data_IF_887945299944
#
_entry.id   IF_887945299944
#
_cell.length_a   1.000
_cell.length_b   1.000
_cell.length_c   1.000
_cell.angle_alpha   90.00
_cell.angle_beta   90.00
_cell.angle_gamma   90.00
#
_symmetry.space_group_name_H-M   'P 1'
#
loop_
_entity.id
_entity.type
_entity.pdbx_description
1 polymer ?
#
# COMPACT_ATOMS: atom_id res chain seq x y z
N UNK A 1 0.83 -0.90 -20.78
CA UNK A 1 1.64 -2.45 -20.53
C UNK A 1 1.49 -3.00 -19.58
N UNK A 2 1.47 -4.51 -19.64
CA UNK A 2 1.30 -5.73 -18.40
C UNK A 2 2.25 -5.37 -17.29
N UNK A 3 1.79 -5.53 -16.46
CA UNK A 3 2.47 -5.31 -15.24
C UNK A 3 3.42 -6.42 -14.71
N UNK A 4 3.23 -7.86 -15.17
CA UNK A 4 3.73 -9.10 -14.83
C UNK A 4 4.06 -9.62 -16.38
N UNK A 5 4.55 -10.52 -16.34
CA UNK A 5 4.47 -11.59 -17.67
C UNK A 5 5.05 -13.14 -16.83
N UNK A 6 4.45 -14.19 -17.45
CA UNK A 6 2.98 -14.15 -17.86
C UNK A 6 2.17 -12.54 -17.22
N UNK A 7 0.98 -12.58 -18.11
CA UNK A 7 0.34 -11.23 -17.97
C UNK A 7 -0.81 -12.33 -16.90
N UNK A 8 -1.73 -11.42 -15.88
CA UNK A 8 -2.40 -11.34 -14.99
C UNK A 8 -3.42 -10.86 -15.09
N UNK A 9 -5.03 -11.22 -14.71
CA UNK A 9 -6.02 -10.60 -14.22
C UNK A 9 -5.98 -9.93 -12.71
N UNK A 10 -4.62 -10.88 -11.94
CA UNK A 10 -5.15 -10.10 -10.52
C UNK A 10 -3.64 -10.11 -10.13
N UNK A 11 -3.20 -9.43 -8.93
CA UNK A 11 -2.43 -9.18 -8.76
C UNK A 11 -2.35 -9.15 -6.76
N UNK A 12 -1.48 -9.72 -5.76
CA UNK A 12 -1.45 -9.74 -4.80
C UNK A 12 -0.40 -8.61 -4.63
N UNK A 13 0.11 -7.78 -3.81
CA UNK A 13 1.02 -6.68 -3.13
C UNK A 13 1.26 -6.70 -1.42
N UNK A 14 1.94 -7.71 -1.42
CA UNK A 14 2.52 -7.77 0.17
C UNK A 14 3.00 -6.61 0.94
N UNK A 15 2.56 -6.06 2.38
CA UNK A 15 2.93 -4.91 2.88
C UNK A 15 3.98 -5.68 3.83
N UNK A 16 4.38 -6.82 3.88
CA UNK A 16 5.38 -6.83 4.95
C UNK A 16 6.09 -5.94 5.55
N UNK A 17 6.98 -5.08 4.88
CA UNK A 17 7.73 -4.37 5.50
C UNK A 17 7.22 -3.18 5.71
N UNK A 18 5.89 -2.83 5.88
CA UNK A 18 5.62 -1.76 6.38
C UNK A 18 5.61 -2.65 8.13
N UNK A 19 5.86 -3.33 8.65
CA UNK A 19 5.96 -3.73 9.97
C UNK A 19 4.13 -4.60 10.21
N UNK A 20 3.90 -4.73 11.49
CA UNK A 20 2.55 -4.99 12.30
C UNK A 20 1.44 -4.57 11.34
N UNK A 21 2.04 -3.28 11.60
CA UNK A 21 0.60 -2.01 10.93
C UNK A 21 0.04 -2.58 9.25
N UNK A 22 1.13 -3.25 8.33
CA UNK A 22 0.81 -3.83 7.19
C UNK A 22 0.11 -5.00 7.55
N UNK A 23 0.25 -6.15 8.75
CA UNK A 23 -0.69 -7.38 8.66
C UNK A 23 -2.27 -6.07 9.05
N UNK A 24 -2.35 -5.74 9.94
CA UNK A 24 -3.58 -4.95 10.12
C UNK A 24 -4.33 -4.62 9.22
N UNK A 25 -3.35 -4.02 8.24
CA UNK A 25 -5.06 -3.44 6.80
C UNK A 25 -4.46 -4.87 5.69
N UNK A 26 -4.03 -5.82 5.70
CA UNK A 26 -4.08 -6.50 4.62
C UNK A 26 -2.47 -6.06 3.68
N UNK A 27 -2.78 -7.40 2.33
CA UNK A 27 -2.07 -7.61 1.26
C UNK A 27 -3.12 -6.10 0.22
N UNK A 28 -2.34 -5.86 -0.67
CA UNK A 28 -3.17 -4.73 -1.61
C UNK A 28 -3.55 -6.18 -2.87
N UNK A 29 -5.16 -5.61 -3.13
CA UNK A 29 -5.78 -6.52 -3.92
C UNK A 29 -5.82 -5.97 -5.36
N UNK A 30 -5.22 -6.20 -6.08
CA UNK A 30 -5.61 -5.43 -8.16
C UNK A 30 -6.18 -6.64 -8.80
N UNK A 31 -7.74 -6.54 -9.11
CA UNK A 31 -8.07 -7.06 -9.87
C UNK A 31 -8.50 -6.39 -11.19
N UNK A 32 -8.91 -6.72 -12.12
CA UNK A 32 -9.12 -6.33 -13.19
C UNK A 32 -10.35 -7.57 -13.95
N UNK A 33 -11.85 -6.71 -13.88
CA UNK A 33 -12.59 -7.48 -14.37
C UNK A 33 -12.95 -7.55 -15.59
N UNK A 34 -13.10 -8.97 -16.56
CA UNK A 34 -13.90 -9.25 -17.87
C UNK A 34 -12.25 -9.86 -18.65
N UNK A 35 -10.88 -10.45 -17.96
CA UNK A 35 -10.56 -10.99 -18.46
C UNK A 35 -9.00 -10.10 -18.92
N UNK A 36 -8.70 -9.30 -18.53
CA UNK A 36 -8.03 -8.05 -18.70
C UNK A 36 -7.31 -8.10 -17.57
N UNK A 37 -6.03 -8.18 -18.38
CA UNK A 37 -4.38 -8.09 -17.58
C UNK A 37 -4.15 -6.36 -16.96
N UNK A 38 -3.52 -6.72 -15.81
CA UNK A 38 -3.25 -5.85 -15.17
C UNK A 38 -2.50 -4.94 -15.64
N UNK A 39 -2.39 -4.15 -15.85
CA UNK A 39 -1.42 -2.76 -16.09
C UNK A 39 -0.25 -2.48 -15.08
N UNK A 40 0.60 -1.85 -15.52
CA UNK A 40 1.78 -1.40 -14.32
C UNK A 40 0.68 -0.35 -13.48
N UNK A 41 -0.14 0.63 -14.54
CA UNK A 41 -0.84 1.93 -14.22
C UNK A 41 -2.37 1.59 -13.15
N UNK A 42 -2.58 0.12 -13.07
CA UNK A 42 -3.46 -0.48 -12.20
C UNK A 42 -2.54 -0.75 -10.87
N UNK A 43 -1.58 -1.04 -11.16
CA UNK A 43 -0.72 -1.60 -9.83
C UNK A 43 -0.17 -0.45 -9.56
N UNK A 44 0.42 0.89 -10.19
CA UNK A 44 0.42 1.91 -9.41
C UNK A 44 -0.66 2.63 -8.83
N UNK A 45 -2.19 2.87 -9.63
CA UNK A 45 -3.22 3.21 -8.86
C UNK A 45 -3.52 2.54 -7.80
N UNK A 46 -3.48 1.53 -7.24
CA UNK A 46 -3.93 0.52 -6.45
C UNK A 46 -2.73 0.47 -4.86
N UNK A 47 -1.56 0.95 -5.61
CA UNK A 47 -0.68 1.16 -4.22
C UNK A 47 -0.72 2.70 -3.99
N UNK A 48 -1.48 3.45 -4.58
CA UNK A 48 -1.45 4.78 -4.12
C UNK A 48 -2.34 4.79 -3.32
N UNK A 49 -3.98 4.39 -3.87
CA UNK A 49 -5.25 4.32 -3.24
C UNK A 49 -5.21 3.84 -1.93
N UNK A 50 -4.32 2.70 -1.98
CA UNK A 50 -4.18 2.11 -0.61
C UNK A 50 -3.53 3.00 0.18
N UNK A 51 -2.93 3.91 -0.13
CA UNK A 51 -2.28 4.70 0.93
C UNK A 51 -2.59 6.27 1.19
N UNK A 52 -4.03 6.29 0.09
CA UNK A 52 -4.31 7.15 0.47
C UNK A 52 -5.56 7.11 1.69
N UNK A 53 -6.24 5.70 1.62
CA UNK A 53 -7.52 4.58 2.87
C UNK A 53 -7.10 5.78 3.77
N UNK A 54 -8.10 6.57 4.38
CA UNK A 54 -8.52 7.21 6.09
C UNK A 54 -7.86 5.65 6.78
N UNK A 55 -7.25 6.69 8.22
CA UNK A 55 -7.31 5.33 9.22
C UNK A 55 -8.26 5.65 9.90
N UNK A 56 -8.74 4.74 10.61
CA UNK A 56 -9.91 4.49 11.38
C UNK A 56 -9.43 5.11 12.81
N UNK A 57 -10.39 5.12 13.35
CA UNK A 57 -9.65 5.63 14.89
C UNK A 57 -9.48 4.39 15.87
N UNK A 58 -9.92 3.04 15.74
CA UNK A 58 -9.16 1.78 15.96
C UNK A 58 -8.20 1.71 15.71
N UNK A 59 -7.85 1.94 14.53
CA UNK A 59 -6.65 1.68 13.47
C UNK A 59 -5.65 2.49 14.79
N UNK A 60 -5.82 3.98 14.71
CA UNK A 60 -5.08 5.12 15.05
C UNK A 60 -4.46 4.39 16.59
N UNK A 61 -5.45 4.23 17.65
CA UNK A 61 -5.66 3.70 18.84
C UNK A 61 -4.37 2.15 18.80
N UNK A 62 -4.72 1.24 17.90
CA UNK A 62 -3.88 -0.13 17.92
C UNK A 62 -2.46 1.12 16.97
N UNK A 63 -2.38 1.11 16.07
CA UNK A 63 -1.08 1.82 15.97
C UNK A 63 0.18 2.71 17.06
N UNK A 64 -0.98 3.51 17.80
CA UNK A 64 -0.82 4.44 19.15
C UNK A 64 0.00 3.69 20.47
N UNK A 65 -0.40 2.45 20.65
CA UNK A 65 -0.34 1.54 21.69
C UNK A 65 1.39 0.64 21.01
N UNK A 66 1.54 0.60 19.35
CA UNK A 66 2.65 -0.10 19.39
C UNK A 66 3.90 0.19 19.48
N UNK A 67 3.72 1.70 19.89
CA UNK A 67 5.11 2.50 20.10
C UNK A 67 4.93 3.91 20.55
N UNK A 68 5.54 4.65 21.62
CA UNK A 68 5.32 5.64 22.46
C UNK A 68 4.89 6.98 21.34
N UNK A 69 5.73 7.10 20.40
CA UNK A 69 5.97 8.01 19.64
C UNK A 69 5.46 7.80 18.47
N UNK A 70 4.52 6.68 18.01
CA UNK A 70 4.00 6.34 16.70
C UNK A 70 2.77 7.04 16.54
N UNK A 71 2.08 7.56 17.48
CA UNK A 71 1.01 9.21 17.46
C UNK A 71 1.69 10.27 17.04
N UNK A 72 2.94 10.55 17.70
CA UNK A 72 3.03 11.65 17.71
C UNK A 72 3.58 11.82 15.67
N UNK A 73 4.59 10.49 15.37
CA UNK A 73 5.18 10.99 14.17
C UNK A 73 4.08 10.86 13.00
N UNK A 74 3.05 9.47 13.37
CA UNK A 74 1.89 9.93 12.63
C UNK A 74 1.03 11.26 12.44
N UNK A 75 0.61 12.32 13.83
CA UNK A 75 0.21 13.55 13.75
C UNK A 75 1.48 14.27 12.46
N UNK A 76 2.73 14.53 12.86
CA UNK A 76 3.28 15.10 12.59
C UNK A 76 3.56 14.98 11.01
N UNK A 77 3.62 13.94 10.50
CA UNK A 77 3.34 13.22 8.80
C UNK A 77 2.15 13.93 8.28
N UNK A 78 0.97 13.73 9.08
CA UNK A 78 -0.41 14.41 8.41
C UNK A 78 -0.06 15.80 8.62
N UNK A 79 0.05 17.00 9.63
CA UNK A 79 0.76 17.90 9.37
C UNK A 79 1.38 18.37 8.13
N UNK A 80 2.63 17.58 7.99
CA UNK A 80 3.41 17.82 6.74
C UNK A 80 2.90 18.28 5.46
N UNK A 81 1.75 17.19 5.75
CA UNK A 81 1.29 16.73 4.44
C UNK A 81 0.03 17.93 4.23
N UNK A 82 -0.71 18.19 5.23
CA UNK A 82 -1.64 18.89 4.91
C UNK A 82 -0.92 20.83 5.23
N UNK A 83 -0.12 20.91 5.47
CA UNK A 83 0.36 22.14 5.50
C UNK A 83 1.31 22.96 4.50
N UNK A 84 1.71 21.70 3.72
CA UNK A 84 2.84 22.22 2.44
C UNK A 84 2.28 23.48 1.52
N UNK A 85 3.43 24.52 1.71
CA UNK A 85 2.75 25.86 0.99
C UNK A 85 2.19 25.83 -0.20
N UNK A 86 1.92 24.62 -0.67
CA UNK A 86 1.43 24.84 -2.38
C UNK A 86 -0.28 24.16 -1.84
N UNK A 87 -0.44 23.50 -0.93
CA UNK A 87 -1.97 23.50 -1.07
C UNK A 87 -2.66 24.43 -1.02
N UNK A 88 -2.77 25.31 -0.50
CA UNK A 88 -4.05 26.89 -0.50
C UNK A 88 -5.04 26.66 -0.06
N UNK A 89 -5.96 26.33 -1.13
CA UNK A 89 -7.62 26.35 -0.96
C UNK A 89 -7.87 24.89 -0.28
N UNK A 90 -7.20 23.95 -0.77
CA UNK A 90 -7.16 22.45 -0.56
C UNK A 90 -6.93 22.24 0.54
N UNK A 91 -6.06 23.05 1.35
CA UNK A 91 -5.56 22.75 3.09
C UNK A 91 -6.50 22.06 3.62
N UNK A 92 -7.79 23.29 3.28
CA UNK A 92 -9.24 23.30 4.76
C UNK A 92 -9.77 21.38 4.33
N UNK A 93 -10.01 21.13 2.70
CA UNK A 93 -10.21 20.22 2.57
C UNK A 93 -9.36 18.50 2.74
N UNK A 94 -7.85 18.94 2.88
CA UNK A 94 -7.17 17.81 3.34
C UNK A 94 -7.56 17.72 4.93
N UNK A 95 -7.89 18.73 5.50
CA UNK A 95 -7.78 18.67 7.38
C UNK A 95 -9.17 17.90 7.54
N UNK A 96 -10.18 18.13 6.57
CA UNK A 96 -11.18 17.36 6.95
C UNK A 96 -10.92 15.96 6.69
N UNK A 97 -10.31 15.21 5.85
CA UNK A 97 -9.78 13.96 5.09
C UNK A 97 -9.42 13.31 6.33
N UNK A 98 -8.58 14.09 7.35
CA UNK A 98 -7.51 13.27 8.67
C UNK A 98 -6.29 12.65 7.65
N UNK A 99 -6.61 11.52 9.09
CA UNK A 99 -5.16 10.99 8.59
C UNK A 99 -5.47 10.01 7.53
N UNK A 100 -4.23 9.63 6.98
CA UNK A 100 -4.36 8.49 5.98
C UNK A 100 -3.43 7.47 6.24
N UNK A 101 -3.12 6.59 5.69
CA UNK A 101 -2.28 5.35 5.92
C UNK A 101 -0.79 5.37 5.39
N UNK A 102 -0.84 6.75 4.70
CA UNK A 102 0.66 7.53 4.08
C UNK A 102 1.10 8.21 5.19
N UNK A 103 0.47 8.73 6.38
CA UNK A 103 0.98 8.93 7.45
C UNK A 103 1.56 8.14 8.05
N UNK A 104 1.06 6.91 8.43
CA UNK A 104 1.29 6.07 9.31
C UNK A 104 3.11 5.52 9.18
N UNK A 105 3.59 5.56 8.05
CA UNK A 105 4.95 5.43 7.55
C UNK A 105 6.01 5.96 7.66
N UNK A 106 5.87 7.20 8.59
CA UNK A 106 6.51 8.29 9.24
C UNK A 106 7.61 9.37 7.84
N UNK A 107 8.21 9.98 8.34
CA UNK A 107 8.86 10.93 6.96
C UNK A 107 10.23 10.27 6.46
N UNK A 108 10.46 9.03 7.00
CA UNK A 108 12.20 7.96 6.81
C UNK A 108 11.69 7.46 5.43
N UNK A 109 10.59 6.66 5.43
CA UNK A 109 10.61 5.39 4.53
C UNK A 109 9.83 5.77 2.67
N UNK A 110 10.49 5.44 2.23
CA UNK A 110 10.41 5.76 0.45
C UNK A 110 10.11 4.65 0.01
N UNK A 111 9.10 4.86 -1.10
CA UNK A 111 8.87 3.34 -2.11
C UNK A 111 9.81 3.78 -3.29
N UNK A 112 10.59 2.37 -3.50
CA UNK A 112 11.26 1.98 -4.27
C UNK A 112 10.90 1.34 -5.33
N UNK A 113 9.36 0.51 -5.15
CA UNK A 113 9.04 -0.41 -6.33
C UNK A 113 8.29 -1.82 -5.78
N UNK A 114 8.35 -2.72 -6.21
CA UNK A 114 7.96 -3.78 -6.10
C UNK A 114 8.67 -5.24 -6.48
N UNK A 115 8.95 -6.18 -5.96
CA UNK A 115 9.78 -7.50 -6.30
C UNK A 115 8.47 -8.33 -5.97
N UNK A 116 9.17 -9.70 -6.92
CA UNK A 116 8.12 -11.09 -6.97
C UNK A 116 8.81 -11.99 -6.16
N UNK A 117 8.49 -12.38 -5.23
CA UNK A 117 9.15 -14.16 -4.69
C UNK A 117 8.09 -14.84 -5.54
N UNK A 118 8.82 -15.80 -6.97
CA UNK A 118 8.58 -16.59 -7.37
C UNK A 118 7.95 -17.80 -6.98
N UNK A 119 6.52 -18.59 -6.77
CA UNK A 119 6.33 -19.90 -5.90
C UNK A 119 7.73 -20.67 -7.05
N UNK A 120 8.16 -21.63 -6.18
CA UNK A 120 8.68 -22.28 -6.00
C UNK A 120 7.86 -23.34 -7.50
N UNK A 121 7.81 -23.80 -8.65
CA UNK A 121 6.73 -24.54 -9.51
C UNK A 121 7.01 -25.63 -8.82
N UNK A 122 6.19 -26.36 -8.30
CA UNK A 122 6.32 -28.06 -7.87
C UNK A 122 5.74 -28.71 -8.48
N UNK A 123 6.87 -29.30 -9.81
CA UNK A 123 6.70 -29.98 -11.31
C UNK A 123 5.73 -30.73 -11.06
N UNK A 124 4.89 -30.75 -10.80
CA UNK A 124 3.35 -31.91 -10.02
C UNK A 124 1.90 -31.32 -10.13
N UNK A 125 1.60 -30.02 -10.17
CA UNK A 125 0.40 -29.58 -10.14
C UNK A 125 0.00 -28.90 -11.42
N UNK A 126 -1.04 -29.52 -12.20
CA UNK A 126 -1.39 -29.40 -13.15
C UNK A 126 -2.74 -27.77 -12.98
N UNK A 127 -2.21 -26.76 -12.22
CA UNK A 127 -2.82 -25.43 -11.91
C UNK A 127 -2.73 -24.75 -13.52
N UNK A 128 -3.23 -24.78 -14.23
CA UNK A 128 -3.37 -23.90 -15.47
C UNK A 128 -3.47 -22.80 -14.99
N UNK A 129 -4.30 -22.86 -13.93
CA UNK A 129 -4.32 -21.14 -13.39
C UNK A 129 -3.89 -20.53 -12.33
N UNK A 130 -2.26 -20.94 -12.26
CA UNK A 130 -1.56 -20.75 -11.46
C UNK A 130 -1.53 -19.94 -9.81
N UNK A 131 -1.16 -19.92 -8.72
CA UNK A 131 -1.59 -18.58 -7.89
C UNK A 131 -1.11 -17.50 -8.67
N UNK A 132 -2.19 -16.48 -7.84
CA UNK A 132 -1.98 -15.10 -8.69
C UNK A 132 -0.66 -14.63 -8.46
N UNK A 133 -0.01 -13.47 -8.88
CA UNK A 133 1.10 -13.02 -8.71
C UNK A 133 1.12 -12.57 -7.42
N UNK A 134 1.80 -12.72 -6.69
CA UNK A 134 2.35 -12.20 -5.49
C UNK A 134 3.84 -11.55 -5.87
N UNK A 135 3.55 -9.71 -5.55
CA UNK A 135 4.80 -9.11 -5.26
C UNK A 135 4.40 -9.04 -4.22
N UNK A 136 5.86 -8.17 -3.91
CA UNK A 136 6.10 -7.54 -2.33
C UNK A 136 6.01 -5.77 -2.18
N UNK A 137 5.80 -5.05 -1.45
CA UNK A 137 6.26 -3.72 -1.48
C UNK A 137 7.61 -3.18 -1.09
N UNK A 138 8.30 -2.60 -1.57
CA UNK A 138 9.53 -2.01 -1.80
C UNK A 138 9.41 -0.63 -1.00
N UNK A 139 9.68 -0.61 0.13
CA UNK A 139 9.53 0.55 1.30
C UNK A 139 11.22 0.30 1.77
N UNK A 140 11.64 1.50 1.57
CA UNK A 140 13.52 1.56 1.69
C UNK A 140 13.39 3.04 3.08
N UNK A 141 14.19 2.74 4.22
CA UNK A 141 14.32 3.88 4.98
C UNK A 141 15.22 4.92 4.63
#
# INVERSE_FOLDING_TARGET
>A
EPVTYPASDRIIVSCDQIGIIGQLWGPIVIERSGGRSVTVRDLLAGIYAFFQTRVTRAEVDCISSLGRDNYQAMVDAYRQRTTRRELGALRDWEWREGVRRVDCLGEGRWWWGVWVSYPYYNDGDDNLHGPPWRLHLGLVD
#
